data_IF_661708025872
#
_entry.id   IF_661708025872
#
_cell.length_a   1.000
_cell.length_b   1.000
_cell.length_c   1.000
_cell.angle_alpha   90.00
_cell.angle_beta   90.00
_cell.angle_gamma   90.00
#
_symmetry.space_group_name_H-M   'P 1'
#
loop_
_entity.id
_entity.type
_entity.pdbx_description
1 polymer ?
#
# COMPACT_ATOMS: atom_id res chain seq x y z
N UNK A 1 13.36 13.48 -8.69
CA UNK A 1 12.20 13.71 -7.62
C UNK A 1 12.17 12.60 -6.66
N UNK A 2 12.04 13.93 -5.77
CA UNK A 2 12.04 13.09 -4.21
C UNK A 2 10.82 13.67 -3.63
N UNK A 3 10.00 13.11 -2.96
CA UNK A 3 9.01 13.50 -2.26
C UNK A 3 9.65 14.64 -1.25
N UNK A 4 9.29 15.53 -1.17
CA UNK A 4 9.54 16.74 0.14
C UNK A 4 8.98 15.81 1.82
N UNK A 5 7.51 15.70 1.58
CA UNK A 5 6.97 15.19 2.52
C UNK A 5 6.68 13.57 2.44
N UNK A 6 6.70 12.94 3.77
CA UNK A 6 6.30 11.56 3.95
C UNK A 6 5.33 11.10 3.62
N UNK A 7 4.56 10.57 2.63
CA UNK A 7 3.28 9.73 2.85
C UNK A 7 2.87 8.96 3.83
N UNK A 8 1.39 9.16 3.98
CA UNK A 8 0.94 8.92 5.14
C UNK A 8 0.01 7.38 5.13
N UNK A 9 -0.26 7.34 4.33
CA UNK A 9 -1.26 6.43 3.44
C UNK A 9 -0.95 5.72 2.26
N UNK A 10 -0.85 4.61 1.92
CA UNK A 10 -0.36 4.34 0.51
C UNK A 10 -1.80 3.09 0.05
N UNK A 11 -2.47 3.42 -0.96
CA UNK A 11 -3.27 2.05 -1.35
C UNK A 11 -2.83 1.54 -2.81
N UNK A 12 -3.01 0.30 -2.71
CA UNK A 12 -2.55 -0.76 -3.69
C UNK A 12 -3.84 -1.69 -3.92
N UNK A 13 -4.28 -1.69 -5.36
CA UNK A 13 -4.38 -3.37 -5.33
C UNK A 13 -4.39 -4.51 -4.95
N UNK A 14 -2.95 -4.71 -5.57
CA UNK A 14 -1.95 -5.64 -5.12
C UNK A 14 -1.24 -6.00 -3.86
N UNK A 15 -1.32 -6.94 -3.24
CA UNK A 15 -0.02 -6.82 -2.15
C UNK A 15 1.35 -6.29 -2.47
N UNK A 16 2.49 -5.54 -1.96
CA UNK A 16 3.60 -5.84 -1.94
C UNK A 16 4.33 -7.37 -2.11
N UNK A 17 5.44 -7.47 -2.79
CA UNK A 17 5.89 -8.32 -2.33
C UNK A 17 6.80 -8.70 -1.13
N UNK A 18 6.67 -10.18 -0.54
CA UNK A 18 7.30 -10.00 1.19
C UNK A 18 6.29 -9.87 2.35
N UNK A 19 5.58 -9.25 1.93
CA UNK A 19 4.19 -8.95 2.82
C UNK A 19 3.27 -9.63 3.45
N UNK A 20 3.15 -10.81 2.39
CA UNK A 20 2.67 -11.87 2.46
C UNK A 20 3.08 -13.24 3.27
N UNK A 21 4.01 -13.08 3.94
CA UNK A 21 4.81 -14.29 4.86
C UNK A 21 4.21 -14.91 5.61
N UNK A 22 2.81 -14.13 6.20
CA UNK A 22 2.08 -14.92 7.58
C UNK A 22 0.71 -15.65 6.35
N UNK A 23 0.61 -15.65 4.86
CA UNK A 23 -0.88 -16.02 4.65
C UNK A 23 -1.13 -17.50 4.17
N UNK A 24 0.12 -18.45 4.32
CA UNK A 24 0.08 -19.34 4.15
C UNK A 24 -0.44 -20.45 5.60
N UNK A 25 -0.86 -19.74 6.85
CA UNK A 25 -1.63 -20.10 7.78
C UNK A 25 -3.14 -20.09 7.14
N UNK A 26 -3.21 -19.37 6.29
CA UNK A 26 -4.35 -18.87 5.87
C UNK A 26 -5.29 -19.70 4.46
N UNK A 27 -4.47 -19.75 3.35
CA UNK A 27 -4.62 -20.08 2.60
C UNK A 27 -3.31 -20.86 2.20
N UNK A 28 -3.32 -22.19 2.00
CA UNK A 28 -1.94 -22.96 1.83
C UNK A 28 -1.62 -23.13 0.61
N UNK A 29 -2.67 -22.80 -0.88
CA UNK A 29 -2.29 -22.83 -2.23
C UNK A 29 -1.21 -21.81 -2.69
N UNK A 30 -1.29 -20.84 -1.76
CA UNK A 30 -0.09 -19.89 -1.66
C UNK A 30 1.32 -19.92 -0.91
N UNK A 31 1.70 -21.29 -0.50
CA UNK A 31 2.55 -21.70 0.67
C UNK A 31 4.16 -21.74 -0.44
N UNK A 32 4.22 -22.29 -1.81
CA UNK A 32 4.69 -22.43 -2.51
C UNK A 32 5.08 -21.02 -3.38
N UNK A 33 4.06 -19.83 -4.04
CA UNK A 33 4.87 -18.58 -3.94
C UNK A 33 5.74 -17.57 -3.34
N UNK A 34 5.06 -17.99 -1.97
CA UNK A 34 5.73 -17.18 -0.39
C UNK A 34 6.82 -17.97 -0.12
N UNK A 35 6.68 -18.97 -0.39
CA UNK A 35 7.96 -19.98 0.12
C UNK A 35 9.68 -19.35 -1.12
N UNK A 36 8.28 -19.37 -2.36
CA UNK A 36 10.12 -18.48 -3.56
C UNK A 36 9.94 -17.05 -3.60
N UNK A 37 9.37 -16.42 -2.68
CA UNK A 37 9.52 -14.66 -2.49
C UNK A 37 8.31 -14.38 -3.88
N UNK A 38 7.91 -14.76 -4.48
CA UNK A 38 7.14 -14.44 -5.68
C UNK A 38 5.66 -13.75 -5.93
N UNK A 39 4.90 -14.33 -4.39
CA UNK A 39 3.60 -13.81 -3.73
C UNK A 39 3.70 -11.86 -3.89
N UNK A 40 2.99 -11.84 -4.73
CA UNK A 40 2.78 -9.73 -4.83
C UNK A 40 3.06 -9.36 -5.88
N UNK A 41 2.90 -7.91 -5.84
CA UNK A 41 3.79 -6.87 -7.06
C UNK A 41 4.88 -6.54 -6.47
N UNK A 42 6.09 -6.80 -7.51
CA UNK A 42 7.35 -6.58 -7.40
C UNK A 42 7.66 -4.60 -7.48
N UNK A 43 6.80 -4.38 -8.37
CA UNK A 43 6.41 -3.03 -8.65
C UNK A 43 5.96 -1.79 -7.51
N UNK A 44 4.79 -3.01 -6.29
CA UNK A 44 4.62 -1.98 -5.07
C UNK A 44 5.70 -2.27 -4.21
N UNK A 45 6.61 -3.36 -3.97
CA UNK A 45 7.56 -3.72 -3.28
C UNK A 45 8.60 -2.46 -3.33
N UNK A 46 8.98 -2.01 -4.63
CA UNK A 46 10.20 -1.04 -4.65
C UNK A 46 9.30 0.61 -4.41
N UNK A 47 7.90 0.55 -4.35
CA UNK A 47 7.44 1.64 -3.90
C UNK A 47 7.61 1.71 -2.15
N UNK A 48 7.17 0.55 -1.75
CA UNK A 48 6.83 0.41 -0.08
C UNK A 48 8.43 0.45 0.34
N UNK A 49 9.76 0.06 -0.24
CA UNK A 49 10.91 0.67 0.22
C UNK A 49 11.09 1.91 -0.01
N UNK A 50 11.06 2.33 -1.27
CA UNK A 50 11.37 4.08 -1.19
C UNK A 50 10.33 5.06 -0.71
N UNK A 51 8.89 4.75 -0.58
CA UNK A 51 8.37 5.66 0.34
C UNK A 51 7.91 5.11 1.65
N UNK A 52 7.93 4.36 2.01
CA UNK A 52 7.86 4.34 3.50
C UNK A 52 6.95 4.81 4.50
N UNK A 53 5.39 4.39 3.59
CA UNK A 53 4.20 5.15 4.65
C UNK A 53 3.63 4.33 5.72
N UNK A 54 3.11 5.76 6.71
CA UNK A 54 2.67 5.05 8.08
C UNK A 54 1.89 3.69 8.02
N UNK A 55 1.14 3.55 6.47
CA UNK A 55 0.03 2.55 6.18
C UNK A 55 0.24 2.28 4.85
N UNK A 56 -0.10 1.43 4.95
CA UNK A 56 -0.49 0.42 3.21
C UNK A 56 -1.53 -0.64 3.50
N UNK A 57 -2.52 -0.12 2.67
CA UNK A 57 -3.85 -0.85 2.08
C UNK A 57 -3.59 -1.35 1.27
N UNK A 58 -4.38 -3.02 0.72
CA UNK A 58 -4.25 -3.62 -0.10
C UNK A 58 -5.64 -4.58 -0.04
N UNK A 59 -5.61 -5.15 -0.98
CA UNK A 59 -7.01 -6.01 -1.29
C UNK A 59 -6.26 -7.45 -2.81
N UNK A 60 -6.63 -7.71 -3.70
CA UNK A 60 -7.22 -8.88 -4.50
C UNK A 60 -6.94 -10.15 -3.90
N UNK A 61 -6.22 -10.44 -2.96
CA UNK A 61 -5.87 -12.21 -2.30
C UNK A 61 -7.17 -12.41 -1.56
N UNK A 62 -8.08 -11.71 -1.45
CA UNK A 62 -9.02 -12.21 -1.10
C UNK A 62 -9.00 -13.06 0.37
N UNK A 63 -8.64 -11.81 1.03
CA UNK A 63 -8.21 -12.42 2.38
C UNK A 63 -8.15 -11.37 3.66
N UNK A 64 -8.81 -11.54 4.13
CA UNK A 64 -7.92 -10.53 5.53
C UNK A 64 -7.00 -10.91 5.97
N UNK A 65 -5.71 -9.97 5.82
CA UNK A 65 -4.19 -9.99 6.75
C UNK A 65 -3.51 -8.94 7.11
N UNK A 66 -2.68 -8.84 7.96
CA UNK A 66 -2.24 -7.33 8.37
C UNK A 66 -0.33 -7.72 8.10
N UNK A 67 0.43 -7.09 8.30
CA UNK A 67 1.80 -6.85 8.31
C UNK A 67 2.42 -6.24 8.76
N UNK A 68 3.90 -6.32 10.07
CA UNK A 68 4.56 -5.33 9.52
C UNK A 68 5.36 -4.98 9.13
N UNK A 69 5.67 -3.75 8.64
CA UNK A 69 7.07 -3.94 7.33
C UNK A 69 7.96 -3.02 7.94
N UNK A 70 9.21 -3.40 8.62
CA UNK A 70 10.04 -2.33 9.29
C UNK A 70 11.34 -2.41 8.07
N UNK A 71 11.47 -0.47 7.78
CA UNK A 71 12.47 -0.20 6.91
C UNK A 71 13.93 -0.41 7.19
N UNK A 72 13.80 -0.31 8.22
CA UNK A 72 15.24 0.20 8.77
C UNK A 72 15.69 -0.17 10.11
N UNK A 73 16.48 -0.96 10.94
CA UNK A 73 16.49 -1.35 12.22
C UNK A 73 16.53 0.33 13.05
N UNK A 74 15.15 -0.10 14.37
CA UNK A 74 15.04 1.49 14.76
C UNK A 74 14.10 1.87 13.92
N UNK A 75 13.95 2.09 12.49
CA UNK A 75 13.19 3.23 12.07
C UNK A 75 11.76 2.80 11.66
N UNK A 76 11.36 4.03 10.72
CA UNK A 76 9.68 3.56 10.62
C UNK A 76 9.30 2.11 10.09
N UNK A 77 7.64 2.08 10.62
CA UNK A 77 7.30 0.92 9.95
C UNK A 77 5.99 1.46 9.68
N UNK A 78 5.93 0.46 8.36
CA UNK A 78 4.61 0.43 7.95
C UNK A 78 3.24 -0.34 8.26
N UNK A 79 2.22 0.02 8.51
CA UNK A 79 1.20 -1.15 9.40
C UNK A 79 0.63 -1.12 8.02
N UNK A 80 0.94 -2.56 7.27
CA UNK A 80 0.24 -2.96 6.11
C UNK A 80 -1.11 -3.93 6.61
N UNK A 81 -2.23 -3.53 5.99
CA UNK A 81 -3.40 -4.02 5.82
C UNK A 81 -4.42 -4.62 4.28
N UNK A 82 -4.26 -5.79 4.49
CA UNK A 82 -5.14 -6.49 3.32
C UNK A 82 -6.39 -6.66 3.02
N UNK A 83 -7.63 -6.42 2.64
CA UNK A 83 -8.89 -6.61 2.86
C UNK A 83 -9.25 -7.64 2.45
N UNK A 84 -11.04 -8.60 2.07
CA UNK A 84 -10.87 -9.48 1.54
C UNK A 84 -12.42 -8.87 0.48
N UNK A 85 -13.03 -9.55 -0.04
CA UNK A 85 -13.56 -9.11 -1.01
C UNK A 85 -15.07 -8.99 -0.36
N UNK A 86 -16.24 -8.09 -0.83
CA UNK A 86 -17.46 -7.74 -0.76
C UNK A 86 -18.44 -8.83 -0.82
N UNK A 87 -17.97 -9.97 0.07
CA UNK A 87 -18.57 -10.95 -0.08
C UNK A 87 -19.66 -11.56 1.49
N UNK A 88 -20.45 -12.17 1.64
CA UNK A 88 -21.11 -12.57 3.13
C UNK A 88 -20.69 -13.53 3.67
N UNK A 89 -20.39 -13.06 4.85
CA UNK A 89 -19.31 -13.40 5.91
C UNK A 89 -17.94 -13.33 5.68
N UNK A 90 -17.42 -12.44 5.05
CA UNK A 90 -15.88 -12.06 4.96
C UNK A 90 -15.39 -10.99 6.00
N UNK A 91 -14.17 -11.05 5.59
CA UNK A 91 -13.79 -9.77 6.17
C UNK A 91 -13.30 -8.55 5.65
N UNK A 92 -14.03 -7.79 4.61
CA UNK A 92 -14.20 -6.87 4.13
C UNK A 92 -14.01 -5.41 4.06
N UNK A 93 -14.70 -5.19 5.64
CA UNK A 93 -14.67 -4.22 6.13
C UNK A 93 -13.44 -3.75 7.08
N UNK A 94 -12.45 -2.61 7.36
CA UNK A 94 -12.04 -2.28 8.87
C UNK A 94 -12.17 -0.80 8.79
N UNK A 95 -12.46 -0.73 9.92
CA UNK A 95 -12.43 1.24 10.44
C UNK A 95 -10.99 1.35 11.13
N UNK A 96 -10.48 2.47 10.93
CA UNK A 96 -8.92 2.59 11.27
C UNK A 96 -9.19 4.06 11.95
N UNK A 97 -8.64 4.42 12.86
CA UNK A 97 -8.54 5.68 13.45
C UNK A 97 -7.14 6.31 13.04
N UNK A 98 -7.29 7.53 12.68
CA UNK A 98 -6.08 7.86 12.08
C UNK A 98 -5.51 9.72 12.62
N UNK A 99 -5.28 10.03 13.63
CA UNK A 99 -4.97 11.07 14.22
C UNK A 99 -4.63 12.46 12.94
N UNK A 100 -5.00 12.99 13.23
CA UNK A 100 -5.08 14.41 12.02
C UNK A 100 -5.14 15.65 12.86
N UNK A 101 -4.59 16.69 12.29
CA UNK A 101 -4.57 18.19 12.73
C UNK A 101 -6.34 18.50 12.49
N UNK A 102 -6.58 19.63 13.57
CA UNK A 102 -7.63 20.26 13.29
C UNK A 102 -8.15 20.48 12.36
N UNK A 103 -9.61 20.17 11.34
CA UNK A 103 -9.78 21.03 10.03
C UNK A 103 -10.83 22.52 9.97
N UNK A 104 -10.70 22.86 8.46
CA UNK A 104 -11.23 21.81 7.87
C UNK A 104 -10.88 20.67 6.80
N UNK A 105 -11.66 19.87 7.10
CA UNK A 105 -11.26 18.37 6.16
C UNK A 105 -12.04 18.53 5.09
N UNK A 106 -10.97 19.09 3.95
CA UNK A 106 -10.76 19.09 2.19
C UNK A 106 -10.18 17.81 1.56
N UNK A 107 -10.94 17.74 0.52
CA UNK A 107 -10.32 16.81 -0.69
C UNK A 107 -9.11 17.68 -1.52
N UNK A 108 -8.24 17.73 -1.72
CA UNK A 108 -7.39 18.40 -2.79
C UNK A 108 -6.23 17.64 -3.60
N UNK A 109 -5.48 18.63 -4.45
CA UNK A 109 -4.98 17.76 -5.22
C UNK A 109 -3.39 18.16 -4.29
N UNK A 110 -2.21 17.40 -4.48
CA UNK A 110 -1.24 17.61 -3.36
C UNK A 110 -0.14 17.91 -4.90
N UNK A 111 0.31 19.23 -4.17
CA UNK A 111 1.50 20.03 -5.05
C UNK A 111 2.59 19.20 -5.54
N UNK A 112 2.79 18.55 -4.88
CA UNK A 112 4.31 17.35 -5.60
C UNK A 112 3.89 16.37 -6.33
N UNK A 113 2.90 16.08 -6.60
CA UNK A 113 1.84 15.57 -7.92
C UNK A 113 1.39 16.03 -9.07
N UNK A 114 1.28 16.94 -8.60
CA UNK A 114 0.71 18.16 -9.85
C UNK A 114 1.71 18.83 -10.80
N UNK A 115 3.28 19.30 -9.80
CA UNK A 115 4.39 19.09 -10.53
C UNK A 115 5.16 18.25 -10.94
N UNK A 116 4.98 16.63 -10.75
CA UNK A 116 5.18 15.57 -10.95
C UNK A 116 4.29 15.77 -12.74
N UNK A 117 2.90 15.20 -12.46
CA UNK A 117 2.32 15.35 -13.53
C UNK A 117 2.23 16.61 -14.90
N UNK A 118 2.60 17.62 -14.66
CA UNK A 118 2.79 18.34 -15.50
C UNK A 118 4.36 18.23 -15.79
N UNK A 119 5.19 17.98 -15.63
CA UNK A 119 6.77 17.49 -15.91
C UNK A 119 7.06 16.99 -16.85
N UNK A 120 5.99 15.83 -16.56
CA UNK A 120 5.50 14.24 -17.41
C UNK A 120 4.79 14.41 -18.37
N UNK A 121 4.14 15.53 -18.63
CA UNK A 121 3.48 15.91 -19.73
C UNK A 121 3.51 15.70 -21.25
N UNK A 122 5.07 16.10 -21.60
CA UNK A 122 5.33 15.41 -22.55
C UNK A 122 5.48 14.47 -23.12
N UNK A 123 5.32 14.05 -22.08
CA UNK A 123 5.81 12.13 -22.15
C UNK A 123 4.19 11.60 -22.03
N UNK A 124 3.91 12.06 -21.34
CA UNK A 124 2.08 11.95 -21.08
C UNK A 124 1.31 12.61 -21.13
N UNK A 125 1.05 12.78 -22.39
CA UNK A 125 -0.05 13.93 -22.35
C UNK A 125 -1.65 13.72 -22.24
N UNK A 126 -2.08 14.62 -21.29
CA UNK A 126 -3.68 14.02 -21.16
C UNK A 126 -4.39 14.47 -22.34
N UNK A 127 -4.45 15.12 -23.15
CA UNK A 127 -4.93 15.33 -24.58
C UNK A 127 -3.81 14.69 -25.55
N UNK A 128 -5.31 14.53 -26.30
CA UNK A 128 -4.64 13.78 -27.89
C UNK A 128 -4.44 15.07 -28.55
#
# INVERSE_FOLDING_TARGET
>A
MHLEEPIDIFLSHDASLGTCNNLFATKKHFKDEIQQGTLGSKPAAQLLEKLKPSYWFSAHLHCKFTALVEHEEGGRVTKFLALDKCLPGRKFLQIVDIESDPGPYEVQYDEEWLAITRKLNCVFPLTF
#
